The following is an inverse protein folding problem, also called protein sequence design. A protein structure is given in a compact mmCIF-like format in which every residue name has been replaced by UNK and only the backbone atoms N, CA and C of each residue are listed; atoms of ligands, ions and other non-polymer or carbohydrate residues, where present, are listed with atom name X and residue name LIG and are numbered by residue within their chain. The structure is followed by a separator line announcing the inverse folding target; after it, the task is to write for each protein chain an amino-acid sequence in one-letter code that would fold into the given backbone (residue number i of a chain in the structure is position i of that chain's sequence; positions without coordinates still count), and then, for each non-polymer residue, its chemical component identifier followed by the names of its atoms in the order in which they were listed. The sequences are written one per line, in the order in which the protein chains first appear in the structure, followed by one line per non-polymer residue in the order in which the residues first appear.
data_IF_292093825349
#
_entry.id   IF_292093825349
#
_cell.length_a   1.000
_cell.length_b   1.000
_cell.length_c   1.000
_cell.angle_alpha   90.00
_cell.angle_beta   90.00
_cell.angle_gamma   90.00
#
_symmetry.space_group_name_H-M   'P 1'
#
loop_
_entity.id
_entity.type
_entity.pdbx_description
1 polymer ?
#
# COMPACT_ATOMS: atom_id res chain seq x y z
N UNK A 1 -28.93 16.57 -17.29
CA UNK A 1 -28.50 16.22 -16.62
C UNK A 1 -28.23 16.57 -15.18
N UNK A 2 -28.94 16.12 -14.17
CA UNK A 2 -28.26 16.42 -12.53
C UNK A 2 -26.94 15.97 -12.48
N UNK A 3 -26.43 17.17 -11.62
CA UNK A 3 -25.18 17.00 -11.72
C UNK A 3 -24.75 15.90 -10.53
N UNK A 4 -23.54 15.63 -11.05
CA UNK A 4 -22.85 14.33 -9.69
C UNK A 4 -21.81 15.44 -8.81
N UNK A 5 -22.39 15.14 -7.55
CA UNK A 5 -21.28 16.01 -6.29
C UNK A 5 -20.04 15.60 -6.68
N UNK A 6 -19.29 16.49 -6.97
CA UNK A 6 -17.81 16.25 -6.69
C UNK A 6 -17.29 16.25 -5.16
N UNK A 7 -16.98 15.20 -4.99
CA UNK A 7 -16.19 15.17 -3.70
C UNK A 7 -15.05 15.82 -3.75
N UNK A 8 -14.39 16.65 -2.90
CA UNK A 8 -13.29 17.37 -2.75
C UNK A 8 -12.69 16.43 -2.05
N UNK A 9 -11.14 16.12 -1.97
CA UNK A 9 -10.24 15.23 -1.16
C UNK A 9 -10.70 13.59 -2.13
N UNK A 10 -9.92 12.88 -3.18
CA UNK A 10 -8.63 12.90 -1.93
C UNK A 10 -7.74 12.96 -3.25
N UNK A 11 -6.42 13.50 -2.76
CA UNK A 11 -5.32 13.79 -3.85
C UNK A 11 -4.71 12.20 -4.21
N UNK A 12 -4.93 11.41 -5.35
CA UNK A 12 -4.66 10.58 -6.07
C UNK A 12 -2.92 10.18 -5.76
N UNK A 13 -2.30 9.88 -4.90
CA UNK A 13 -0.75 9.62 -5.35
C UNK A 13 -0.69 8.67 -6.05
N UNK A 14 -0.11 9.51 -7.18
CA UNK A 14 0.52 9.07 -8.86
C UNK A 14 1.62 8.24 -7.89
N UNK A 15 2.16 7.38 -8.19
CA UNK A 15 3.38 6.42 -7.01
C UNK A 15 4.79 7.02 -8.34
N UNK A 16 4.54 8.56 -7.30
CA UNK A 16 5.98 9.17 -8.23
C UNK A 16 7.49 8.48 -7.76
N UNK A 17 7.67 7.88 -8.08
CA UNK A 17 8.88 7.04 -8.78
C UNK A 17 10.19 7.30 -7.91
N UNK A 18 10.47 6.47 -6.68
CA UNK A 18 12.20 6.84 -6.11
C UNK A 18 12.64 5.51 -5.24
N UNK A 19 13.59 5.22 -4.48
CA UNK A 19 13.75 4.33 -3.62
C UNK A 19 13.37 4.67 -2.62
N UNK A 20 13.34 5.45 -2.03
CA UNK A 20 13.58 6.35 -0.70
C UNK A 20 11.76 6.44 -0.38
N UNK A 21 11.13 5.17 0.69
CA UNK A 21 9.90 5.20 1.23
C UNK A 21 8.75 5.56 0.36
N UNK A 22 8.57 4.36 -0.54
CA UNK A 22 7.79 3.92 -0.78
C UNK A 22 5.83 3.97 -0.52
N UNK A 23 5.00 4.83 -1.02
CA UNK A 23 4.19 4.51 0.01
C UNK A 23 3.18 4.07 -0.79
N UNK A 24 2.07 2.94 -0.33
CA UNK A 24 0.90 2.46 -1.24
C UNK A 24 -0.57 2.41 -0.42
N UNK A 25 -1.10 3.01 -1.47
CA UNK A 25 -2.82 3.34 -1.26
C UNK A 25 -3.61 1.64 -1.38
N UNK A 26 -4.14 1.19 -0.17
CA UNK A 26 -4.91 -0.44 -0.64
C UNK A 26 -6.03 -0.04 -1.45
N UNK A 27 -6.39 -1.12 -2.31
CA UNK A 27 -7.33 -0.87 -3.20
C UNK A 27 -8.52 -2.28 -2.65
N UNK A 28 -9.64 -2.11 -3.24
CA UNK A 28 -10.47 -3.07 -2.66
C UNK A 28 -10.47 -4.73 -3.09
N UNK A 29 -10.13 -5.27 -2.52
CA UNK A 29 -9.65 -6.02 -2.92
C UNK A 29 -7.90 -6.95 -3.05
N UNK A 30 -7.42 -5.97 -2.46
CA UNK A 30 -5.64 -5.84 -2.27
C UNK A 30 -5.45 -6.80 -0.71
N UNK A 31 -4.30 -7.33 -0.85
CA UNK A 31 -3.96 -7.98 0.79
C UNK A 31 -2.46 -7.81 0.44
N UNK A 32 -1.96 -8.08 1.63
CA UNK A 32 -0.88 -7.61 2.21
C UNK A 32 0.42 -8.69 1.37
N UNK A 33 0.13 -9.88 1.19
CA UNK A 33 0.68 -10.56 -0.26
C UNK A 33 0.36 -10.07 -1.25
N UNK A 34 -0.59 -9.97 -1.89
CA UNK A 34 -0.39 -9.26 -3.33
C UNK A 34 0.07 -7.87 -3.62
N UNK A 35 0.20 -6.86 -2.47
CA UNK A 35 0.83 -5.56 -2.43
C UNK A 35 2.19 -6.04 -2.18
N UNK A 36 2.43 -6.92 -1.38
CA UNK A 36 3.96 -7.34 -0.90
C UNK A 36 4.85 -7.75 -2.85
N UNK A 37 3.84 -9.03 -3.36
CA UNK A 37 3.96 -9.23 -4.55
C UNK A 37 4.43 -8.29 -6.03
N UNK A 38 3.25 -7.09 -5.78
CA UNK A 38 3.33 -5.81 -6.60
C UNK A 38 4.44 -5.17 -6.19
N UNK A 39 5.47 -4.36 -5.17
CA UNK A 39 5.85 -4.06 -4.78
C UNK A 39 7.45 -4.31 -4.71
N UNK A 40 7.43 -5.56 -4.05
CA UNK A 40 8.86 -6.47 -3.85
C UNK A 40 9.23 -7.33 -4.82
N UNK A 41 8.24 -8.22 -5.57
CA UNK A 41 8.44 -9.06 -6.49
C UNK A 41 8.19 -10.07 -6.02
N UNK A 42 7.53 -10.63 -4.32
CA UNK A 42 7.66 -11.75 -3.63
C UNK A 42 6.20 -11.50 -2.75
N UNK A 43 5.32 -12.61 -2.43
CA UNK A 43 4.72 -12.60 -1.10
C UNK A 43 5.10 -12.44 0.08
N UNK A 44 6.37 -12.94 0.31
CA UNK A 44 7.10 -13.38 1.33
C UNK A 44 7.31 -12.13 2.45
N UNK A 45 7.46 -10.86 1.71
CA UNK A 45 7.76 -10.06 2.09
C UNK A 45 6.33 -9.34 3.21
N UNK A 46 5.22 -10.10 3.09
CA UNK A 46 3.60 -8.90 3.74
C UNK A 46 3.90 -9.01 4.97
N UNK A 47 4.48 -9.69 5.40
CA UNK A 47 4.97 -9.58 7.30
C UNK A 47 5.67 -7.99 7.77
N UNK A 48 6.67 -7.91 6.64
CA UNK A 48 7.42 -6.54 6.67
C UNK A 48 6.57 -5.29 6.85
N UNK A 49 5.80 -5.80 5.39
CA UNK A 49 4.85 -4.47 5.25
C UNK A 49 3.62 -4.01 6.63
N UNK A 50 3.47 -5.16 7.27
CA UNK A 50 2.22 -5.31 8.62
C UNK A 50 2.86 -4.68 9.42
N UNK A 51 4.23 -5.30 10.04
CA UNK A 51 5.24 -4.76 10.73
C UNK A 51 5.23 -3.02 10.36
N UNK A 52 5.75 -2.07 9.57
CA UNK A 52 5.93 -0.67 9.41
C UNK A 52 4.73 -0.65 9.75
N UNK A 53 3.49 -0.49 9.77
CA UNK A 53 1.86 -0.24 9.00
C UNK A 53 1.26 -0.37 10.74
N UNK A 54 1.80 -1.30 11.67
CA UNK A 54 0.91 -1.92 12.67
C UNK A 54 -0.07 -0.56 13.50
N UNK A 55 0.78 0.08 13.48
CA UNK A 55 0.01 1.66 13.71
C UNK A 55 -1.56 2.03 12.99
N UNK A 56 -1.19 1.73 11.63
CA UNK A 56 -2.54 2.07 11.00
C UNK A 56 -3.42 0.79 10.68
N UNK A 57 -2.90 -0.48 10.41
CA UNK A 57 -3.34 -1.76 10.29
C UNK A 57 -2.39 -2.95 11.33
N UNK A 58 -3.50 -3.50 12.47
CA UNK A 58 -2.37 -4.26 13.47
C UNK A 58 -3.09 -5.75 12.30
N UNK A 59 -3.25 -5.95 12.28
CA UNK A 59 -3.83 -7.33 11.43
C UNK A 59 -4.23 -7.25 10.07
N UNK A 60 -3.84 -8.45 8.91
CA UNK A 60 -4.03 -8.32 7.77
C UNK A 60 -5.36 -8.33 7.58
N UNK A 61 -6.52 -8.63 8.18
CA UNK A 61 -8.07 -8.40 8.09
C UNK A 61 -8.69 -7.26 8.39
N UNK A 62 -7.58 -6.33 9.30
CA UNK A 62 -8.29 -4.92 9.66
C UNK A 62 -7.84 -4.47 8.45
N UNK A 63 -7.29 -4.64 7.28
CA UNK A 63 -6.61 -3.64 5.97
C UNK A 63 -8.01 -3.47 5.34
N UNK A 64 -8.27 -2.14 5.04
CA UNK A 64 -8.95 -1.62 3.99
C UNK A 64 -8.99 -0.42 2.88
N UNK A 65 -9.76 -0.95 2.15
CA UNK A 65 -9.49 -0.30 0.85
C UNK A 65 -9.02 1.81 1.43
N UNK A 66 -8.45 2.31 0.70
CA UNK A 66 -8.05 3.55 0.85
C UNK A 66 -6.86 3.82 1.70
N UNK A 67 -6.67 3.07 2.69
CA UNK A 67 -5.11 3.07 3.64
C UNK A 67 -4.22 3.12 2.96
N UNK A 68 -3.07 4.54 3.10
CA UNK A 68 -2.39 4.36 3.04
C UNK A 68 -0.86 3.84 3.93
N UNK A 69 -0.58 2.52 2.83
CA UNK A 69 0.58 1.71 3.88
C UNK A 69 1.72 1.87 3.10
N UNK A 70 2.78 2.09 4.55
CA UNK A 70 4.36 2.36 4.18
C UNK A 70 4.85 1.21 3.61
N UNK A 71 5.79 1.28 2.47
CA UNK A 71 5.99 0.22 2.06
C UNK A 71 7.92 0.00 2.11
N UNK A 72 8.35 -0.53 3.43
CA UNK A 72 9.89 -0.60 4.02
C UNK A 72 10.63 -0.71 2.99
N UNK A 73 12.23 -0.42 2.59
CA UNK A 73 12.97 -1.18 1.82
C UNK A 73 13.30 -2.44 2.05
N UNK A 74 12.32 -3.40 1.39
CA UNK A 74 13.47 -5.03 1.91
C UNK A 74 14.00 -4.57 1.10
N UNK A 75 15.34 -5.03 1.70
CA UNK A 75 16.89 -5.38 0.71
C UNK A 75 16.47 -6.41 -0.43
N UNK A 76 16.48 -6.06 -1.41
CA UNK A 76 16.07 -6.89 -2.27
C UNK A 76 17.92 -7.36 -2.62
N UNK A 77 17.77 -8.36 -2.26
CA UNK A 77 19.04 -9.16 -2.97
C UNK A 77 19.46 -9.45 -3.74
N UNK A 78 19.75 -8.11 -4.32
CA UNK A 78 20.41 -8.11 -5.55
C UNK A 78 21.74 -9.06 -6.13
N UNK A 79 21.22 -10.16 -6.66
CA UNK A 79 22.68 -11.17 -7.29
C UNK A 79 23.70 -10.08 -7.70
#
# INVERSE_FOLDING_TARGET
QPAQPAQPNSARPQPKQGPAGRTYTVQSGDSLGRISQKVYGTSRHWRKILEANRDAIPDERRMRAGVELRIPPVEARRP
#
